data_IF_969489329752
#
_entry.id   IF_969489329752
#
_cell.length_a   1.000
_cell.length_b   1.000
_cell.length_c   1.000
_cell.angle_alpha   90.00
_cell.angle_beta   90.00
_cell.angle_gamma   90.00
#
_symmetry.space_group_name_H-M   'P 1'
#
loop_
_entity.id
_entity.type
_entity.pdbx_description
1 polymer ?
#
# COMPACT_ATOMS: atom_id res chain seq x y z
N UNK A 1 -21.27 -17.48 -7.37
CA UNK A 1 -21.83 -16.31 -5.84
C UNK A 1 -21.11 -15.30 -6.71
N UNK A 2 -21.48 -14.21 -6.58
CA UNK A 2 -21.46 -12.35 -7.20
C UNK A 2 -19.88 -12.56 -6.41
N UNK A 3 -18.66 -12.39 -6.80
CA UNK A 3 -17.77 -12.07 -5.70
C UNK A 3 -18.19 -10.69 -6.11
N UNK A 4 -17.93 -10.07 -4.70
CA UNK A 4 -17.90 -8.68 -4.69
C UNK A 4 -16.61 -7.93 -5.52
N UNK A 5 -16.73 -6.60 -5.77
CA UNK A 5 -16.09 -5.84 -6.49
C UNK A 5 -14.46 -6.55 -6.47
N UNK A 6 -13.08 -5.68 -7.05
CA UNK A 6 -11.84 -6.47 -6.43
C UNK A 6 -11.13 -5.83 -5.95
N UNK A 7 -10.77 -6.48 -4.58
CA UNK A 7 -10.11 -5.62 -3.63
C UNK A 7 -8.41 -4.92 -4.22
N UNK A 8 -8.71 -3.67 -3.83
CA UNK A 8 -7.42 -2.99 -4.18
C UNK A 8 -6.18 -2.84 -2.82
N UNK A 9 -5.08 -3.64 -2.64
CA UNK A 9 -3.89 -2.99 -1.50
C UNK A 9 -3.25 -2.25 -2.05
N UNK A 10 -3.27 -1.28 -1.01
CA UNK A 10 -2.27 0.15 -1.07
C UNK A 10 -1.38 0.04 0.14
N UNK A 11 -0.03 -0.23 -0.32
CA UNK A 11 0.59 0.20 0.72
C UNK A 11 1.57 1.67 0.68
N UNK A 12 1.42 2.31 1.52
CA UNK A 12 2.07 3.83 1.85
C UNK A 12 3.19 3.80 1.12
N UNK A 13 4.20 3.24 1.72
CA UNK A 13 5.58 3.16 2.03
C UNK A 13 5.96 2.41 -0.14
N UNK A 14 6.80 3.58 -0.48
CA UNK A 14 6.87 2.82 -1.99
C UNK A 14 5.97 3.49 -2.86
N UNK A 15 4.64 2.87 -3.40
CA UNK A 15 3.50 3.49 -3.94
C UNK A 15 2.94 4.85 -3.49
N UNK A 16 2.87 5.37 -2.81
CA UNK A 16 2.14 6.52 -2.23
C UNK A 16 3.69 7.67 -1.77
N UNK A 17 4.07 7.39 -0.84
CA UNK A 17 5.44 7.63 -0.37
C UNK A 17 6.88 7.04 -0.95
N UNK A 18 7.01 8.32 -1.62
CA UNK A 18 8.70 7.55 -2.66
C UNK A 18 9.94 7.84 -1.69
N UNK A 19 9.56 6.82 -0.78
CA UNK A 19 10.90 7.20 0.42
C UNK A 19 12.49 6.90 0.29
N UNK A 20 12.64 6.30 -0.99
CA UNK A 20 13.85 6.22 -1.91
C UNK A 20 14.30 6.79 -2.38
N UNK A 21 13.60 8.20 -3.10
CA UNK A 21 13.81 8.92 -3.90
C UNK A 21 14.84 9.87 -3.22
N UNK A 22 15.68 10.73 -4.19
CA UNK A 22 16.59 11.52 -3.27
C UNK A 22 16.43 12.17 -2.79
N UNK A 23 16.76 12.93 -1.28
CA UNK A 23 16.02 13.64 -0.74
C UNK A 23 16.45 14.82 -1.14
N UNK A 24 17.18 15.18 -1.92
CA UNK A 24 17.09 16.88 -2.71
C UNK A 24 16.39 16.70 -3.61
N UNK A 25 15.61 15.73 -4.33
CA UNK A 25 15.00 15.68 -5.29
C UNK A 25 13.56 14.86 -5.28
N UNK A 26 12.67 15.65 -4.20
CA UNK A 26 11.49 15.09 -4.48
C UNK A 26 10.89 14.82 -5.81
N UNK A 27 10.15 13.81 -6.12
CA UNK A 27 9.51 13.71 -7.24
C UNK A 27 8.53 14.61 -7.68
N UNK A 28 8.35 15.13 -8.94
CA UNK A 28 7.10 15.95 -9.12
C UNK A 28 5.77 16.07 -8.77
N UNK A 29 4.87 16.92 -8.63
CA UNK A 29 3.64 16.69 -7.72
C UNK A 29 3.55 16.50 -6.48
N UNK A 30 4.11 15.67 -6.09
CA UNK A 30 4.62 15.67 -4.48
C UNK A 30 4.91 16.69 -3.55
N UNK A 31 4.45 16.56 -2.32
CA UNK A 31 4.32 17.88 -1.19
C UNK A 31 5.01 17.18 -0.24
N UNK A 32 5.43 17.83 0.92
CA UNK A 32 6.48 17.30 1.78
C UNK A 32 5.36 17.41 2.98
N UNK A 33 5.42 15.81 3.96
CA UNK A 33 4.93 16.40 5.29
C UNK A 33 5.66 15.57 6.34
N UNK A 34 5.11 15.77 7.51
CA UNK A 34 5.99 15.89 9.16
C UNK A 34 5.46 15.14 9.82
N UNK A 35 5.04 14.08 10.53
CA UNK A 35 4.67 13.25 10.65
C UNK A 35 4.87 12.90 11.53
N UNK A 36 4.12 12.05 13.31
CA UNK A 36 4.62 11.47 13.84
C UNK A 36 3.52 10.16 14.82
N UNK A 37 4.04 9.33 13.59
CA UNK A 37 2.60 8.20 13.72
C UNK A 37 3.19 7.40 15.34
N UNK A 38 2.21 7.03 16.16
CA UNK A 38 2.80 6.07 17.46
C UNK A 38 3.32 4.93 16.72
N UNK A 39 2.72 4.25 15.79
CA UNK A 39 4.00 3.28 15.04
C UNK A 39 5.66 3.48 14.94
N UNK A 40 5.61 4.72 14.56
CA UNK A 40 7.06 5.51 14.47
C UNK A 40 7.95 5.80 15.60
N UNK A 41 7.12 6.58 16.53
CA UNK A 41 7.59 6.48 17.84
C UNK A 41 7.99 5.22 18.66
N UNK A 42 7.08 4.26 18.17
CA UNK A 42 7.34 2.93 18.53
C UNK A 42 8.72 2.62 18.18
N UNK A 43 9.70 2.84 16.64
CA UNK A 43 10.54 2.01 16.28
C UNK A 43 12.19 3.06 16.81
N UNK A 44 11.39 3.89 17.81
CA UNK A 44 12.56 4.47 18.70
C UNK A 44 12.66 4.23 20.19
N UNK A 45 13.02 3.30 20.20
CA UNK A 45 12.62 3.39 21.54
C UNK A 45 13.93 3.26 22.52
N UNK A 46 13.59 4.05 23.86
CA UNK A 46 14.59 4.64 24.83
C UNK A 46 14.68 6.13 24.39
N UNK A 47 13.51 6.96 23.59
CA UNK A 47 13.53 8.22 23.67
C UNK A 47 12.06 8.27 23.59
N UNK A 48 11.59 9.38 24.56
CA UNK A 48 10.15 10.41 25.02
C UNK A 48 9.68 10.49 23.82
N UNK A 49 8.43 10.68 23.29
CA UNK A 49 7.73 11.01 22.36
C UNK A 49 7.93 12.37 21.25
N UNK A 50 8.16 13.90 22.76
CA UNK A 50 8.79 14.76 22.44
C UNK A 50 10.35 14.86 21.29
N UNK A 51 11.43 13.87 21.74
CA UNK A 51 12.71 13.93 21.57
C UNK A 51 12.39 13.20 19.70
N UNK A 52 11.61 12.40 19.92
CA UNK A 52 11.47 11.55 18.37
C UNK A 52 11.34 12.23 17.28
N UNK A 53 11.69 12.54 15.94
CA UNK A 53 12.14 13.85 14.65
C UNK A 53 10.86 13.15 13.84
N UNK A 54 10.25 14.13 13.69
CA UNK A 54 8.85 13.65 12.69
C UNK A 54 9.71 12.76 11.38
N UNK A 55 8.36 11.48 10.93
CA UNK A 55 9.19 10.75 9.71
C UNK A 55 8.82 11.83 8.96
N UNK A 56 9.34 12.16 7.78
CA UNK A 56 9.24 12.66 6.25
C UNK A 56 8.51 11.87 5.56
N UNK A 57 7.37 12.17 5.01
CA UNK A 57 6.24 11.77 4.16
C UNK A 57 6.21 12.95 2.69
N UNK A 58 6.58 12.14 1.77
CA UNK A 58 5.96 12.80 0.54
C UNK A 58 4.50 12.30 -0.14
N UNK A 59 4.09 13.00 -0.42
CA UNK A 59 2.61 12.98 -0.68
C UNK A 59 2.04 13.55 -1.91
N UNK A 60 1.21 12.97 -2.94
CA UNK A 60 0.83 13.54 -4.17
C UNK A 60 -0.30 13.40 -3.89
N UNK A 61 -1.09 14.64 -3.56
CA UNK A 61 -2.70 14.87 -3.82
C UNK A 61 -3.36 14.06 -5.22
N UNK A 62 -2.97 14.46 -5.96
CA UNK A 62 -3.44 13.53 -7.34
C UNK A 62 -3.76 12.30 -7.26
N UNK A 63 -2.88 11.75 -6.43
CA UNK A 63 -3.11 10.50 -6.37
C UNK A 63 -4.80 9.78 -5.52
N UNK A 64 -4.84 10.82 -4.40
CA UNK A 64 -6.53 10.35 -4.28
C UNK A 64 -7.75 10.29 -5.19
N UNK A 65 -8.04 11.48 -5.93
CA UNK A 65 -8.95 11.59 -6.68
C UNK A 65 -8.21 10.43 -8.29
N UNK A 66 -7.09 10.15 -8.44
CA UNK A 66 -7.32 8.93 -9.21
C UNK A 66 -7.31 7.62 -8.57
N UNK A 67 -7.49 7.27 -7.19
CA UNK A 67 -7.76 6.33 -6.49
C UNK A 67 -8.97 6.10 -6.50
N UNK A 68 -9.53 7.24 -6.55
CA UNK A 68 -11.36 7.64 -6.13
C UNK A 68 -11.76 7.33 -7.38
N UNK A 69 -11.50 7.62 -8.65
CA UNK A 69 -11.79 7.00 -10.15
C UNK A 69 -11.88 5.52 -10.16
N UNK A 70 -11.36 4.78 -9.52
CA UNK A 70 -11.29 3.42 -9.44
C UNK A 70 -12.08 2.77 -8.42
N UNK A 71 -12.49 3.21 -7.60
CA UNK A 71 -13.39 2.96 -6.54
C UNK A 71 -14.62 2.53 -6.74
N UNK A 72 -15.11 2.69 -7.92
CA UNK A 72 -16.33 1.58 -8.67
C UNK A 72 -16.13 0.26 -9.33
N UNK A 73 -14.63 0.06 -9.25
CA UNK A 73 -14.36 -0.84 -9.35
C UNK A 73 -13.28 -1.98 -8.92
N UNK A 74 -13.15 -0.93 -7.17
CA UNK A 74 -12.19 -1.99 -6.47
C UNK A 74 -12.72 -1.28 -5.00
N UNK A 75 -12.74 -2.30 -4.09
CA UNK A 75 -12.63 -1.89 -2.57
C UNK A 75 -11.38 -1.12 -1.82
N UNK A 76 -11.38 -0.69 -2.30
CA UNK A 76 -10.25 0.15 -1.65
C UNK A 76 -9.49 -0.48 -0.01
N UNK A 77 -8.50 -0.91 0.25
CA UNK A 77 -8.11 -1.09 1.39
C UNK A 77 -6.85 -0.94 1.87
N UNK A 78 -6.30 -0.44 3.20
CA UNK A 78 -4.84 -0.07 3.52
C UNK A 78 -4.20 -1.31 3.75
N UNK A 79 -2.84 -1.84 2.70
CA UNK A 79 -2.17 -3.30 2.90
C UNK A 79 -0.89 -2.82 3.55
N UNK A 80 -0.66 -1.39 4.59
CA UNK A 80 0.77 -1.04 4.90
C UNK A 80 0.71 -1.14 6.39
N UNK A 81 2.73 -1.35 6.71
CA UNK A 81 2.90 -0.86 8.47
C UNK A 81 2.09 0.30 8.97
N UNK A 82 1.56 1.30 8.54
CA UNK A 82 0.80 1.97 9.24
C UNK A 82 -0.41 1.83 9.96
N UNK A 83 -1.38 0.76 9.37
CA UNK A 83 -2.26 0.23 9.84
C UNK A 83 -3.46 1.46 10.11
N UNK A 84 -3.75 1.54 10.68
CA UNK A 84 -5.21 2.56 11.20
C UNK A 84 -4.62 3.42 11.15
N UNK A 85 -3.72 3.92 11.33
CA UNK A 85 -2.47 5.18 11.54
C UNK A 85 -2.41 5.60 9.66
N UNK A 86 -2.90 5.01 8.73
CA UNK A 86 -3.22 5.57 7.30
C UNK A 86 -4.25 6.22 7.41
N UNK A 87 -5.64 6.51 7.90
CA UNK A 87 -6.60 6.83 8.05
C UNK A 87 -6.78 8.13 8.76
N UNK A 88 -5.27 8.28 9.63
CA UNK A 88 -5.38 9.20 10.05
C UNK A 88 -4.51 10.42 9.70
N UNK A 89 -3.07 9.51 9.04
CA UNK A 89 -1.90 10.99 8.75
C UNK A 89 -1.95 10.78 7.30
N UNK A 90 -2.67 9.55 6.56
CA UNK A 90 -2.66 9.89 4.55
C UNK A 90 -3.75 10.19 4.23
N UNK A 91 -5.12 9.42 4.56
CA UNK A 91 -6.41 9.89 3.87
C UNK A 91 -6.47 11.34 3.64
N UNK A 92 -6.52 12.10 5.19
CA UNK A 92 -6.69 12.58 4.71
C UNK A 92 -6.10 13.55 3.84
N UNK A 93 -4.23 13.68 3.51
CA UNK A 93 -3.56 14.70 2.53
C UNK A 93 -4.13 13.95 1.24
N UNK A 94 -4.57 12.77 1.12
CA UNK A 94 -5.06 12.50 -0.25
C UNK A 94 -6.83 12.86 -0.19
N UNK A 95 -7.10 12.99 0.19
CA UNK A 95 -8.76 13.30 0.50
C UNK A 95 -9.58 12.51 -0.04
N UNK A 96 -8.89 11.10 0.81
CA UNK A 96 -9.22 9.67 0.60
C UNK A 96 -10.32 9.68 2.13
N UNK A 97 -11.66 8.84 1.59
CA UNK A 97 -12.45 8.70 3.06
C UNK A 97 -11.06 7.74 3.97
N UNK A 98 -11.88 7.22 5.13
CA UNK A 98 -11.54 5.69 5.79
C UNK A 98 -11.77 4.93 5.11
N UNK A 99 -10.78 4.21 4.84
CA UNK A 99 -10.76 2.76 4.08
C UNK A 99 -10.71 1.74 5.50
N UNK A 100 -10.91 0.26 4.92
CA UNK A 100 -10.72 -0.71 5.86
C UNK A 100 -9.08 -1.12 5.85
N UNK A 101 -8.58 -1.23 6.89
CA UNK A 101 -7.13 -2.08 7.28
C UNK A 101 -7.13 -3.51 7.16
N UNK A 102 -5.88 -3.99 6.36
CA UNK A 102 -5.98 -5.22 6.72
C UNK A 102 -4.86 -5.63 8.09
N UNK A 103 -5.55 -6.01 8.40
CA UNK A 103 -5.09 -6.48 9.77
C UNK A 103 -3.81 -7.70 9.73
N UNK A 104 -2.57 -7.49 10.50
CA UNK A 104 -1.37 -8.10 10.70
C UNK A 104 -1.00 -8.51 11.93
N UNK A 105 -0.41 -9.73 12.13
CA UNK A 105 0.24 -10.05 13.48
C UNK A 105 1.32 -8.86 14.02
N UNK A 106 1.41 -8.98 15.38
CA UNK A 106 2.70 -7.60 15.34
C UNK A 106 3.62 -7.98 15.47
N UNK A 107 4.10 -9.58 15.45
CA UNK A 107 5.27 -10.15 14.87
C UNK A 107 5.58 -10.32 13.95
N UNK A 108 6.32 -9.80 12.92
CA UNK A 108 6.23 -9.81 11.51
C UNK A 108 7.46 -10.93 11.69
N UNK A 109 6.79 -12.48 10.80
CA UNK A 109 7.99 -13.37 10.49
C UNK A 109 7.99 -13.53 8.84
N UNK A 110 8.88 -13.77 8.64
CA UNK A 110 9.62 -13.95 6.63
C UNK A 110 8.39 -15.02 6.29
N UNK A 111 7.66 -15.03 4.72
CA UNK A 111 6.90 -15.57 4.13
C UNK A 111 7.52 -17.10 4.04
N UNK A 112 6.31 -18.01 3.57
CA UNK A 112 7.69 -19.46 3.50
C UNK A 112 8.44 -19.07 2.33
N UNK A 113 9.35 -19.90 2.21
CA UNK A 113 10.14 -20.01 0.87
C UNK A 113 10.40 -18.80 0.62
N UNK A 114 11.03 -17.47 1.43
CA UNK A 114 11.41 -16.35 1.25
C UNK A 114 10.36 -15.04 0.49
N UNK A 115 9.22 -15.14 0.22
CA UNK A 115 8.02 -14.67 0.26
C UNK A 115 7.81 -13.53 0.74
N UNK A 116 7.41 -12.25 0.63
CA UNK A 116 7.40 -11.35 1.25
C UNK A 116 6.37 -11.23 2.09
N UNK A 117 6.24 -11.37 3.58
CA UNK A 117 5.93 -11.46 5.03
C UNK A 117 4.23 -11.06 4.62
N UNK A 118 3.81 -10.13 4.15
CA UNK A 118 2.24 -9.66 3.73
C UNK A 118 1.61 -10.59 2.80
N UNK A 119 2.26 -11.17 2.04
CA UNK A 119 1.60 -12.05 0.75
C UNK A 119 0.98 -13.25 1.06
N UNK A 120 1.06 -13.68 2.37
CA UNK A 120 0.55 -14.97 2.45
C UNK A 120 -1.10 -13.97 3.39
N UNK A 121 -0.74 -13.17 4.17
CA UNK A 121 -2.07 -12.13 4.77
C UNK A 121 -2.88 -11.74 3.92
N UNK A 122 -2.20 -11.35 2.74
CA UNK A 122 -3.39 -10.47 1.93
C UNK A 122 -3.97 -11.13 0.98
N UNK A 123 -3.47 -12.65 0.76
CA UNK A 123 -4.25 -14.09 -0.20
C UNK A 123 -5.24 -14.84 1.01
N UNK A 124 -4.62 -15.22 2.36
CA UNK A 124 -5.79 -14.99 2.87
C UNK A 124 -7.51 -14.35 3.29
N UNK A 125 -6.92 -12.64 3.58
CA UNK A 125 -7.86 -11.92 3.49
C UNK A 125 -8.38 -11.65 2.48
N UNK A 126 -7.93 -11.67 1.58
CA UNK A 126 -8.66 -11.84 -0.33
C UNK A 126 -9.49 -12.74 -0.33
N UNK A 127 -9.37 -13.96 0.32
CA UNK A 127 -10.39 -14.94 0.58
C UNK A 127 -10.90 -15.42 -0.88
N UNK A 128 -10.29 -15.42 -2.11
CA UNK A 128 -10.89 -16.18 -3.35
C UNK A 128 -11.16 -14.68 -4.20
N UNK A 129 -11.60 -13.47 -3.43
CA UNK A 129 -12.08 -12.54 -4.36
C UNK A 129 -10.90 -11.88 -5.32
N UNK A 130 -11.48 -11.54 -6.89
CA UNK A 130 -9.89 -10.91 -7.25
C UNK A 130 -9.23 -9.35 -6.58
N UNK A 131 -7.64 -9.46 -7.04
CA UNK A 131 -7.24 -8.10 -5.81
C UNK A 131 -5.83 -7.79 -7.29
N UNK A 132 -6.05 -6.50 -6.78
CA UNK A 132 -4.39 -6.03 -6.72
C UNK A 132 -3.96 -5.01 -5.65
N UNK A 133 -2.81 -5.50 -5.75
CA UNK A 133 -1.89 -5.41 -5.08
C UNK A 133 -0.71 -4.08 -5.45
N UNK A 134 -0.49 -2.85 -4.57
CA UNK A 134 0.24 -1.76 -4.86
C UNK A 134 1.65 -1.48 -4.09
N UNK A 135 2.81 -2.34 -3.74
CA UNK A 135 3.79 -2.25 -2.92
C UNK A 135 5.01 -2.45 -3.96
N UNK A 136 6.27 -2.06 -3.09
CA UNK A 136 7.05 -1.89 -3.64
C UNK A 136 8.46 -2.98 -3.40
N UNK A 137 8.08 -3.99 -2.99
CA UNK A 137 8.47 -4.57 -2.02
C UNK A 137 8.67 -6.54 -2.79
N UNK A 138 7.56 -5.98 -3.85
CA UNK A 138 7.15 -7.67 -4.44
C UNK A 138 8.34 -7.99 -5.10
N UNK A 139 8.40 -9.21 -5.52
CA UNK A 139 8.83 -10.26 -6.45
C UNK A 139 8.51 -11.13 -7.03
N UNK A 140 9.01 -12.24 -7.53
CA UNK A 140 8.44 -13.45 -8.53
C UNK A 140 8.40 -14.52 -7.49
N UNK A 141 8.98 -14.42 -5.99
CA UNK A 141 8.58 -15.73 -5.21
C UNK A 141 6.98 -15.58 -4.65
N UNK A 142 6.79 -14.01 -4.44
CA UNK A 142 5.39 -13.18 -4.26
C UNK A 142 4.25 -14.02 -5.34
N UNK A 143 5.07 -13.49 -6.35
CA UNK A 143 3.64 -14.29 -7.94
C UNK A 143 3.57 -15.65 -7.83
N UNK A 144 4.89 -16.03 -7.55
CA UNK A 144 4.80 -17.36 -8.00
C UNK A 144 3.98 -18.37 -6.60
N UNK A 145 3.82 -17.47 -5.24
CA UNK A 145 2.64 -17.66 -3.70
C UNK A 145 2.04 -17.58 -4.16
N UNK A 146 1.38 -16.71 -4.81
CA UNK A 146 0.08 -16.23 -5.12
C UNK A 146 -1.18 -16.74 -6.46
N UNK A 147 -0.02 -17.50 -7.29
CA UNK A 147 -0.46 -18.03 -8.56
C UNK A 147 -0.81 -19.74 -7.83
N UNK A 148 -0.34 -20.01 -6.99
CA UNK A 148 -0.40 -21.61 -5.91
C UNK A 148 -0.97 -21.44 -5.11
N UNK A 149 -1.90 -20.81 -4.25
CA UNK A 149 -2.57 -20.41 -3.23
C UNK A 149 -4.01 -19.05 -3.31
N UNK A 150 -3.98 -18.87 -4.52
CA UNK A 150 -5.07 -18.43 -4.89
C UNK A 150 -6.00 -18.64 -5.78
N UNK A 151 -7.13 -18.78 -5.97
CA UNK A 151 -8.15 -19.22 -6.72
C UNK A 151 -8.72 -18.04 -7.91
N UNK A 152 -8.44 -16.77 -7.04
CA UNK A 152 -9.26 -15.38 -8.08
C UNK A 152 -7.78 -15.02 -8.65
N UNK A 153 -8.22 -14.02 -9.80
CA UNK A 153 -7.22 -13.49 -10.48
C UNK A 153 -6.78 -12.36 -9.64
N UNK A 154 -5.19 -11.94 -9.78
CA UNK A 154 -4.52 -11.42 -8.89
C UNK A 154 -3.70 -10.77 -9.63
N UNK A 155 -3.69 -9.47 -9.82
CA UNK A 155 -2.67 -8.19 -10.13
C UNK A 155 -1.09 -8.29 -9.03
N UNK A 156 -0.02 -8.25 -9.05
CA UNK A 156 1.53 -7.94 -8.30
C UNK A 156 1.64 -6.78 -8.96
N UNK A 157 1.41 -5.65 -8.76
CA UNK A 157 1.80 -4.49 -8.98
C UNK A 157 2.97 -4.25 -8.26
N UNK A 158 4.32 -3.83 -8.62
CA UNK A 158 5.49 -3.60 -8.18
C UNK A 158 5.58 -1.77 -8.61
N UNK A 159 6.01 -1.33 -7.16
CA UNK A 159 6.16 0.16 -7.76
C UNK A 159 7.42 0.61 -7.50
N UNK A 160 8.28 1.27 -8.51
CA UNK A 160 9.27 1.67 -7.53
C UNK A 160 9.08 2.76 -6.39
N UNK A 161 9.72 2.49 -5.71
CA UNK A 161 10.16 3.63 -4.51
C UNK A 161 10.86 4.75 -4.07
N UNK A 162 11.42 4.84 -5.52
CA UNK A 162 12.64 6.23 -5.72
C UNK A 162 11.37 6.90 -6.62
N UNK A 163 10.30 6.88 -7.12
CA UNK A 163 9.30 7.37 -8.22
C UNK A 163 7.89 7.59 -7.73
N UNK A 164 7.61 6.55 -6.88
CA UNK A 164 5.98 6.00 -6.57
C UNK A 164 5.30 5.91 -7.83
N UNK A 165 3.46 5.94 -7.03
CA UNK A 165 2.71 6.04 -8.02
C UNK A 165 2.79 7.14 -8.95
N UNK A 166 2.92 6.13 -10.77
CA UNK A 166 2.43 7.43 -11.71
C UNK A 166 1.25 6.51 -12.44
N UNK A 167 0.92 8.02 -13.54
CA UNK A 167 -0.46 7.08 -14.52
C UNK A 167 -0.30 5.99 -15.04
N UNK A 168 0.62 5.64 -15.36
CA UNK A 168 0.77 4.48 -15.78
C UNK A 168 0.66 3.35 -14.85
N UNK A 169 0.51 3.37 -13.71
CA UNK A 169 0.47 2.43 -12.56
C UNK A 169 -1.20 2.21 -12.26
N UNK A 170 -2.03 3.49 -12.52
CA UNK A 170 -3.49 3.67 -12.51
C UNK A 170 -4.19 3.03 -13.98
N UNK A 171 -3.58 3.46 -14.77
CA UNK A 171 -3.80 2.54 -16.28
C UNK A 171 -3.67 1.19 -16.01
N UNK A 172 -2.71 0.83 -15.66
CA UNK A 172 -2.52 -0.70 -15.55
C UNK A 172 -3.85 -1.20 -14.21
N UNK A 173 -4.16 -0.94 -13.22
CA UNK A 173 -5.14 -1.27 -12.49
C UNK A 173 -6.51 -1.13 -13.12
N UNK A 174 -6.57 0.28 -13.99
CA UNK A 174 -8.03 0.12 -14.79
C UNK A 174 -7.86 -1.02 -16.13
N UNK A 175 -6.51 -1.68 -16.27
CA UNK A 175 -6.94 -2.53 -17.11
C UNK A 175 -7.28 -3.81 -16.99
N UNK A 176 -6.70 -4.07 -15.42
CA UNK A 176 -6.34 -5.39 -14.63
C UNK A 176 -8.20 -5.91 -14.49
N UNK A 177 -8.47 -4.12 -13.69
CA UNK A 177 -10.08 -4.16 -13.52
C UNK A 177 -11.51 -4.92 -14.82
N UNK A 178 -11.57 -4.24 -16.07
CA UNK A 178 -11.66 -4.31 -16.96
C UNK A 178 -11.47 -6.09 -17.48
N UNK A 179 -10.38 -6.79 -16.95
CA UNK A 179 -10.24 -8.41 -17.57
C UNK A 179 -10.89 -8.79 -16.22
N UNK A 180 -11.30 -8.47 -15.35
CA UNK A 180 -12.46 -9.24 -14.27
C UNK A 180 -13.40 -9.62 -14.74
#
# INVERSE_FOLDING_TARGET
MNAGRALLYLDVDGPLNPYAARPERRPEGYTTHRMKPDGWIAQHPGLPPSAVKPLRVWLNPDHGPALLALADRYDLVWATTWRQEANTFIAPVLGLPDLPVVDWPTTVTPGPNGTFWKTRHLVSHAGGRPFAWLDDELDDRDRQFVAAHHDGQALLHRVDPRLGLREADFAELAAFARSL
#
